data_IF_293289178550
#
_entry.id   IF_293289178550
#
_cell.length_a   1.000
_cell.length_b   1.000
_cell.length_c   1.000
_cell.angle_alpha   90.00
_cell.angle_beta   90.00
_cell.angle_gamma   90.00
#
_symmetry.space_group_name_H-M   'P 1'
#
loop_
_entity.id
_entity.type
_entity.pdbx_description
1 polymer ?
#
# COMPACT_ATOMS: atom_id res chain seq x y z
N UNK A 1 -2.19 3.40 -3.26
CA UNK A 1 -0.43 3.51 -3.43
C UNK A 1 -0.29 4.48 -2.08
N UNK A 2 -0.51 5.74 -2.31
CA UNK A 2 -0.51 7.33 -1.35
C UNK A 2 -0.88 6.71 -0.11
N UNK A 3 -1.61 6.63 0.20
CA UNK A 3 -2.31 6.57 1.66
C UNK A 3 -1.70 5.21 2.25
N UNK A 4 -0.81 3.66 1.34
CA UNK A 4 -0.52 3.02 2.16
C UNK A 4 0.83 3.35 2.62
N UNK A 5 1.79 4.27 1.43
CA UNK A 5 2.69 4.51 1.98
C UNK A 5 2.94 5.14 3.35
N UNK A 6 1.70 6.58 3.65
CA UNK A 6 1.46 7.27 4.74
C UNK A 6 1.89 6.47 5.37
N UNK A 7 0.70 5.66 6.08
CA UNK A 7 0.29 4.52 6.97
C UNK A 7 1.64 3.81 7.27
N UNK A 8 2.04 3.46 6.04
CA UNK A 8 3.52 2.49 6.95
C UNK A 8 4.78 3.30 6.93
N UNK A 9 4.68 4.81 6.74
CA UNK A 9 5.80 6.05 7.29
C UNK A 9 5.19 6.53 8.25
N UNK A 10 4.47 6.67 9.25
CA UNK A 10 3.84 7.13 10.27
C UNK A 10 4.18 5.75 10.98
N UNK A 11 4.27 4.75 10.81
CA UNK A 11 3.95 3.37 11.64
C UNK A 11 5.45 3.13 11.70
N UNK A 12 6.40 3.63 11.13
CA UNK A 12 8.19 3.40 11.16
C UNK A 12 8.52 3.56 12.58
N UNK A 13 9.15 2.88 12.51
CA UNK A 13 10.03 2.88 14.25
C UNK A 13 11.06 1.68 14.64
N UNK A 14 11.39 1.26 16.28
CA UNK A 14 11.18 2.11 17.07
C UNK A 14 12.03 3.27 17.33
N UNK A 15 12.87 3.51 16.53
CA UNK A 15 14.07 4.82 17.16
C UNK A 15 14.34 5.55 16.42
N UNK A 16 14.06 5.34 14.83
CA UNK A 16 14.57 6.38 13.90
C UNK A 16 13.24 6.82 13.32
N UNK A 17 12.27 6.31 13.13
CA UNK A 17 11.10 6.13 12.30
C UNK A 17 10.32 6.89 13.32
N UNK A 18 8.74 7.82 12.40
CA UNK A 18 8.45 9.08 13.30
C UNK A 18 6.89 8.39 14.12
N UNK A 19 6.84 6.48 14.37
CA UNK A 19 6.08 5.95 15.02
C UNK A 19 5.22 6.59 15.92
N UNK A 20 4.45 7.53 15.24
CA UNK A 20 3.42 8.07 15.27
C UNK A 20 2.07 7.30 14.80
N UNK A 21 1.97 6.22 14.65
CA UNK A 21 1.00 5.29 14.66
C UNK A 21 1.22 4.14 15.16
N UNK A 22 0.39 3.62 15.58
CA UNK A 22 0.69 1.89 15.93
C UNK A 22 0.24 1.10 15.00
N UNK A 23 0.26 0.13 14.27
CA UNK A 23 0.10 -0.60 13.44
C UNK A 23 -0.63 -1.73 13.84
N UNK A 24 -1.36 -2.77 13.41
CA UNK A 24 -1.75 -4.25 14.08
C UNK A 24 -0.10 -5.03 13.35
N UNK A 25 0.02 -6.00 14.20
CA UNK A 25 1.56 -7.04 14.67
C UNK A 25 0.14 -8.51 13.55
N UNK A 26 0.56 -8.41 12.26
CA UNK A 26 -0.39 -9.66 12.04
C UNK A 26 0.32 -11.07 11.25
N UNK A 27 1.97 -10.90 11.44
CA UNK A 27 2.74 -11.43 11.08
C UNK A 27 4.21 -11.08 11.95
N UNK A 28 4.93 -12.69 12.23
CA UNK A 28 6.56 -12.29 12.85
C UNK A 28 7.27 -11.54 11.69
N UNK A 29 8.03 -10.54 12.06
CA UNK A 29 9.07 -9.61 11.37
C UNK A 29 9.99 -9.97 10.29
N UNK A 30 10.60 -11.34 11.64
CA UNK A 30 11.58 -12.06 10.62
C UNK A 30 12.00 -13.34 11.49
N UNK A 31 12.34 -14.52 11.09
CA UNK A 31 12.65 -15.52 12.01
C UNK A 31 14.30 -15.47 12.48
N UNK A 32 14.67 -14.77 12.58
CA UNK A 32 16.33 -13.82 12.94
C UNK A 32 16.16 -13.03 13.49
N UNK A 33 15.47 -11.60 13.86
CA UNK A 33 15.35 -11.16 14.88
C UNK A 33 14.05 -10.82 15.03
N UNK A 34 14.04 -10.88 16.37
CA UNK A 34 12.86 -10.71 17.56
C UNK A 34 12.50 -9.79 17.87
N UNK A 35 11.18 -9.73 17.88
CA UNK A 35 10.26 -8.79 18.33
C UNK A 35 10.23 -7.68 16.67
N UNK A 36 10.82 -7.62 15.50
CA UNK A 36 10.51 -7.36 14.34
C UNK A 36 9.18 -7.52 13.91
N UNK A 37 8.55 -5.83 13.57
CA UNK A 37 7.51 -6.28 12.92
C UNK A 37 7.33 -5.45 11.77
N UNK A 38 6.92 -6.00 10.64
CA UNK A 38 6.85 -5.84 9.40
C UNK A 38 5.27 -5.10 9.35
N UNK A 39 5.43 -3.97 8.45
CA UNK A 39 4.03 -3.32 7.71
C UNK A 39 3.29 -4.10 6.54
N UNK A 40 3.16 -5.81 6.65
CA UNK A 40 3.20 -6.49 5.52
C UNK A 40 2.17 -6.05 4.89
N UNK A 41 1.05 -5.59 5.56
CA UNK A 41 -0.58 -5.29 4.46
C UNK A 41 -0.44 -3.82 3.72
N UNK A 42 0.53 -2.85 4.42
CA UNK A 42 0.85 -1.85 3.90
C UNK A 42 2.08 -2.15 2.49
N UNK A 43 2.68 -3.07 2.61
CA UNK A 43 3.34 -3.99 1.35
C UNK A 43 2.97 -4.09 0.43
N UNK A 44 1.60 -5.15 0.66
CA UNK A 44 1.15 -5.94 -0.02
C UNK A 44 0.05 -5.35 -1.25
N UNK A 45 -0.35 -3.86 -0.40
CA UNK A 45 -1.35 -2.71 -1.58
C UNK A 45 -0.35 -2.69 -2.34
N UNK A 46 0.91 -1.71 -1.70
CA UNK A 46 1.98 -1.02 -2.50
C UNK A 46 1.99 -2.23 -3.91
N UNK A 47 2.59 -3.30 -3.69
CA UNK A 47 2.61 -4.50 -4.52
C UNK A 47 1.88 -4.36 -5.75
N UNK A 48 0.89 -4.31 -5.26
CA UNK A 48 -0.79 -4.86 -5.93
C UNK A 48 -1.29 -3.64 -6.71
N UNK A 49 -0.55 -2.01 -6.24
CA UNK A 49 -0.68 -0.73 -7.07
C UNK A 49 0.21 -0.87 -8.45
N UNK A 50 1.50 -1.51 -8.12
CA UNK A 50 2.56 -1.48 -8.85
C UNK A 50 1.78 -2.38 -9.86
N UNK A 51 1.50 -3.38 -9.42
CA UNK A 51 0.79 -4.37 -10.48
C UNK A 51 -0.18 -3.95 -11.89
N UNK A 52 -0.98 -2.95 -10.64
CA UNK A 52 -2.40 -2.38 -11.69
C UNK A 52 -1.58 -1.63 -12.77
N UNK A 53 -0.38 -0.12 -11.95
CA UNK A 53 -0.33 0.26 -13.17
C UNK A 53 0.46 -0.42 -14.00
N UNK A 54 1.64 -1.54 -14.24
CA UNK A 54 1.48 -2.74 -15.03
C UNK A 54 0.68 -3.20 -16.06
N UNK A 55 -0.58 -3.47 -15.83
CA UNK A 55 -1.05 -3.75 -16.19
C UNK A 55 -2.43 -2.44 -17.39
N UNK A 56 -2.17 -1.09 -16.66
CA UNK A 56 -2.89 -0.32 -17.24
C UNK A 56 -1.88 0.26 -18.05
N UNK A 57 -0.40 0.11 -18.12
CA UNK A 57 0.45 0.44 -19.40
C UNK A 57 0.19 -0.84 -20.22
N UNK A 58 0.11 -2.05 -20.10
CA UNK A 58 -0.16 -2.82 -21.25
C UNK A 58 -1.47 -2.72 -21.83
N UNK A 59 -3.10 -2.15 -21.22
CA UNK A 59 -4.05 -1.72 -21.97
C UNK A 59 -3.58 -0.65 -22.86
N UNK A 60 -3.12 0.44 -22.15
CA UNK A 60 -2.54 1.05 -22.85
C UNK A 60 -1.97 1.23 -24.45
N UNK A 61 -1.08 0.35 -24.42
CA UNK A 61 -0.11 0.42 -25.31
C UNK A 61 -1.12 -0.73 -26.33
N UNK A 62 -1.76 -1.63 -25.73
CA UNK A 62 -2.72 -2.45 -26.65
C UNK A 62 -4.19 -1.98 -27.31
N UNK A 63 -4.39 -0.66 -26.24
CA UNK A 63 -5.44 0.30 -27.34
C UNK A 63 -4.72 0.98 -28.41
N UNK A 64 -3.19 1.38 -28.35
CA UNK A 64 -3.06 2.11 -29.06
C UNK A 64 -3.01 1.40 -30.51
N UNK A 65 -3.17 0.39 -30.86
CA UNK A 65 -2.67 -0.82 -31.89
C UNK A 65 -4.36 -1.22 -32.44
N UNK A 66 -3.98 -1.62 -33.57
CA UNK A 66 -5.33 -1.59 -34.56
C UNK A 66 -4.80 -1.77 -36.06
N UNK A 67 -5.32 -2.57 -36.87
CA UNK A 67 -4.83 -2.66 -38.22
C UNK A 67 -6.42 -2.71 -38.66
N UNK A 68 -6.36 -1.32 -39.69
CA UNK A 68 -7.88 -1.20 -40.39
C UNK A 68 -8.99 -1.15 -39.35
N UNK A 69 -9.65 -1.99 -39.58
CA UNK A 69 -10.87 -1.96 -38.24
C UNK A 69 -10.98 -2.57 -37.17
N UNK A 70 -9.73 -3.58 -37.04
CA UNK A 70 -9.82 -4.98 -36.16
C UNK A 70 -8.53 -4.27 -34.74
N UNK A 71 -8.99 -4.43 -34.00
CA UNK A 71 -8.09 -4.79 -32.61
C UNK A 71 -7.66 -6.09 -31.98
N UNK A 72 -6.99 -6.61 -32.43
CA UNK A 72 -6.54 -8.16 -31.75
C UNK A 72 -6.37 -8.28 -30.49
N UNK A 73 -5.74 -6.91 -29.62
CA UNK A 73 -5.30 -7.30 -28.53
C UNK A 73 -6.29 -7.28 -27.42
N UNK A 74 -7.91 -7.21 -27.47
CA UNK A 74 -8.93 -7.36 -26.98
C UNK A 74 -8.80 -8.31 -25.25
N UNK A 75 -8.39 -9.64 -26.11
CA UNK A 75 -8.28 -10.81 -24.80
C UNK A 75 -7.04 -10.50 -23.90
N UNK A 76 -6.30 -9.22 -23.88
CA UNK A 76 -5.06 -9.19 -23.17
C UNK A 76 -5.53 -7.66 -22.47
N UNK A 77 -6.22 -7.06 -23.07
CA UNK A 77 -6.90 -5.95 -22.48
C UNK A 77 -8.58 -6.67 -21.41
N UNK A 78 -9.06 -7.48 -21.88
CA UNK A 78 -9.93 -7.78 -20.81
C UNK A 78 -9.04 -8.31 -19.79
N UNK A 79 -8.54 -9.25 -20.00
CA UNK A 79 -7.38 -9.77 -18.99
C UNK A 79 -7.32 -9.48 -17.59
N UNK A 80 -6.24 -7.94 -18.71
CA UNK A 80 -5.59 -7.04 -17.04
C UNK A 80 -6.47 -6.46 -16.55
N UNK A 81 -7.87 -6.13 -17.05
CA UNK A 81 -8.54 -5.02 -16.61
C UNK A 81 -9.64 -6.10 -15.60
N UNK A 82 -9.73 -7.03 -15.74
CA UNK A 82 -10.52 -7.92 -14.34
C UNK A 82 -8.80 -8.48 -13.50
N UNK A 83 -8.11 -8.81 -14.04
CA UNK A 83 -6.97 -9.19 -12.96
C UNK A 83 -6.85 -7.74 -11.93
N UNK A 84 -6.89 -6.62 -12.46
CA UNK A 84 -6.54 -5.39 -11.62
C UNK A 84 -7.56 -5.01 -10.82
N UNK A 85 -8.78 -5.17 -11.37
CA UNK A 85 -10.17 -5.18 -10.40
C UNK A 85 -10.18 -6.40 -9.90
N UNK A 86 -10.37 -7.49 -9.53
CA UNK A 86 -10.02 -8.31 -8.89
C UNK A 86 -8.68 -8.20 -7.54
N UNK A 87 -7.81 -8.01 -7.91
CA UNK A 87 -6.24 -7.45 -6.64
C UNK A 87 -6.63 -6.29 -6.20
N UNK A 88 -7.18 -5.22 -6.92
CA UNK A 88 -7.34 -3.95 -6.08
C UNK A 88 -8.22 -4.70 -4.99
N UNK A 89 -9.41 -5.34 -5.28
CA UNK A 89 -10.76 -5.21 -4.71
C UNK A 89 -10.25 -5.96 -3.27
N UNK A 90 -9.47 -7.72 -3.53
CA UNK A 90 -9.08 -8.18 -2.41
C UNK A 90 -7.92 -7.58 -1.63
N UNK A 91 -7.38 -6.78 -2.16
CA UNK A 91 -5.96 -6.15 -1.36
C UNK A 91 -6.68 -5.37 -0.18
N UNK A 92 -7.45 -4.06 -0.92
CA UNK A 92 -8.45 -2.81 0.13
C UNK A 92 -9.41 -3.62 1.14
N UNK A 93 -10.18 -4.97 0.51
CA UNK A 93 -10.86 -5.51 1.54
C UNK A 93 -9.55 -5.80 2.99
N UNK A 94 -8.54 -6.44 2.68
CA UNK A 94 -7.51 -6.97 3.32
C UNK A 94 -7.09 -6.01 4.29
N UNK A 95 -6.43 -4.89 3.63
CA UNK A 95 -6.34 -3.80 3.87
C UNK A 95 -6.94 -3.38 5.30
N UNK A 96 -8.04 -3.16 4.79
CA UNK A 96 -9.38 -2.41 5.86
C UNK A 96 -9.36 -3.37 6.64
N UNK A 97 -9.63 -4.56 6.72
CA UNK A 97 -9.41 -6.04 7.93
C UNK A 97 -8.44 -6.15 8.97
N UNK A 98 -7.37 -6.12 8.31
CA UNK A 98 -5.76 -6.43 9.08
C UNK A 98 -4.71 -4.88 9.19
N UNK A 99 -5.31 -4.35 9.00
CA UNK A 99 -3.86 -2.82 9.33
C UNK A 99 -5.31 -2.06 9.56
N UNK A 100 -5.83 -1.21 8.60
CA UNK A 100 -6.54 -0.04 9.04
C UNK A 100 -7.41 0.07 10.70
N UNK A 101 -8.24 -1.19 10.24
CA UNK A 101 -9.30 -1.53 11.87
C UNK A 101 -8.51 -1.42 12.99
N UNK A 102 -6.98 -1.75 12.88
CA UNK A 102 -6.40 -2.04 14.27
C UNK A 102 -5.34 -0.62 14.59
N UNK A 103 -5.02 0.29 13.66
CA UNK A 103 -4.37 1.54 13.84
C UNK A 103 -4.68 2.06 15.17
N UNK A 104 -4.31 2.73 15.28
CA UNK A 104 -3.90 3.33 17.12
C UNK A 104 -3.01 4.94 16.70
N UNK A 105 -3.45 5.47 17.62
CA UNK A 105 -2.49 6.83 17.21
C UNK A 105 -1.41 6.68 18.78
N UNK A 106 -0.29 6.69 18.41
CA UNK A 106 1.15 6.86 19.33
C UNK A 106 0.71 8.81 19.86
N UNK A 107 -0.08 8.90 20.92
CA UNK A 107 -0.12 10.27 21.71
C UNK A 107 0.62 10.26 22.13
N UNK A 108 1.51 9.54 22.76
CA UNK A 108 2.78 10.77 23.53
C UNK A 108 4.08 10.67 22.19
N UNK A 109 4.27 9.67 21.14
CA UNK A 109 4.63 10.32 19.99
C UNK A 109 4.74 11.56 19.35
N UNK A 110 2.87 11.65 19.19
CA UNK A 110 2.54 12.83 18.16
C UNK A 110 2.82 14.21 19.17
N UNK A 111 2.54 13.99 20.35
CA UNK A 111 3.01 14.84 20.89
C UNK A 111 4.54 15.61 21.30
N UNK A 112 5.41 14.57 21.62
CA UNK A 112 6.63 14.89 21.07
C UNK A 112 6.68 15.89 19.85
N UNK A 113 6.89 15.13 18.90
CA UNK A 113 6.79 15.96 17.38
C UNK A 113 5.85 17.36 17.24
N UNK A 114 4.82 17.52 18.37
CA UNK A 114 4.24 19.00 18.44
C UNK A 114 5.03 19.81 18.74
N UNK A 115 5.75 19.54 20.14
CA UNK A 115 6.45 20.15 20.78
C UNK A 115 7.87 20.53 20.41
N UNK A 116 8.29 19.77 19.35
CA UNK A 116 9.34 20.28 18.32
C UNK A 116 8.88 21.28 17.07
N UNK A 117 7.69 21.42 17.19
CA UNK A 117 6.84 22.72 15.84
C UNK A 117 7.46 23.71 16.16
N UNK A 118 7.86 24.41 15.03
CA UNK A 118 7.83 25.66 15.26
C UNK A 118 6.41 27.07 15.34
N UNK A 119 5.47 26.14 15.19
CA UNK A 119 4.46 26.62 15.66
C UNK A 119 4.09 26.79 17.55
N UNK A 120 4.57 25.96 18.13
CA UNK A 120 4.47 26.21 19.64
C UNK A 120 5.49 26.57 20.08
N UNK A 121 6.79 27.76 19.69
CA UNK A 121 7.83 28.55 20.00
C UNK A 121 6.98 29.83 19.98
#
# INVERSE_FOLDING_TARGET
MKISNDIRFLGSGPRAGYGELILPENEPGSSIMPGKVNPTQCEAVTMVCAKVIGNHTGITVAGSHGHFELNVFKPMIAHNILQSIDLISDSTKNFAIYCVKGIKANKKKIKEHLDLSLIHI
#
